data_IF_914912158399
#
_entry.id   IF_914912158399
#
_cell.length_a   1.000
_cell.length_b   1.000
_cell.length_c   1.000
_cell.angle_alpha   90.00
_cell.angle_beta   90.00
_cell.angle_gamma   90.00
#
_symmetry.space_group_name_H-M   'P 1'
#
loop_
_entity.id
_entity.type
_entity.pdbx_description
1 polymer ?
#
# COMPACT_ATOMS: atom_id res chain seq x y z
N UNK A 1 -1.59 12.82 1.98
CA UNK A 1 -1.04 11.71 3.07
C UNK A 1 -0.79 11.40 4.76
N UNK A 2 -0.95 10.86 5.72
CA UNK A 2 -0.08 10.83 6.92
C UNK A 2 0.13 9.55 6.85
N UNK A 3 2.15 9.53 7.51
CA UNK A 3 2.81 8.49 7.65
C UNK A 3 3.27 8.45 8.70
N UNK A 4 2.77 7.55 9.41
CA UNK A 4 3.34 7.05 11.01
C UNK A 4 4.05 6.03 11.70
N UNK A 5 4.58 5.77 12.73
CA UNK A 5 5.47 4.86 12.84
C UNK A 5 4.88 4.89 14.26
N UNK A 6 4.03 4.10 15.24
CA UNK A 6 3.08 3.60 16.39
C UNK A 6 3.89 2.15 17.29
N UNK A 7 3.37 2.11 18.31
CA UNK A 7 3.69 1.17 18.48
C UNK A 7 2.28 0.20 19.26
N UNK A 8 2.05 -0.91 19.45
CA UNK A 8 1.17 -1.63 19.88
C UNK A 8 0.90 -1.46 21.40
N UNK A 9 0.36 -1.82 22.22
CA UNK A 9 0.58 -2.32 23.39
C UNK A 9 1.23 -3.49 23.75
N UNK A 10 1.58 -4.04 22.63
CA UNK A 10 2.65 -5.83 23.02
C UNK A 10 3.82 -5.23 22.60
N UNK A 11 3.95 -4.10 22.55
CA UNK A 11 5.66 -3.55 21.63
C UNK A 11 5.46 -3.83 20.44
N UNK A 12 4.94 -4.47 19.65
CA UNK A 12 5.38 -4.30 18.08
C UNK A 12 5.19 -3.29 17.35
N UNK A 13 5.71 -2.90 16.09
CA UNK A 13 5.88 -1.48 15.59
C UNK A 13 4.19 -2.19 14.56
N UNK A 14 3.56 -0.83 14.69
CA UNK A 14 2.84 -0.17 13.59
C UNK A 14 2.99 0.74 12.79
N UNK A 15 3.03 0.77 11.20
CA UNK A 15 3.05 1.64 10.42
C UNK A 15 1.43 1.92 10.19
N UNK A 16 1.26 3.02 10.22
CA UNK A 16 0.41 3.98 9.37
C UNK A 16 0.07 4.24 8.59
N UNK A 17 -0.56 4.80 7.39
CA UNK A 17 -0.65 5.41 6.41
C UNK A 17 -2.19 5.75 5.69
N UNK A 18 -2.02 6.67 6.68
CA UNK A 18 -3.29 7.61 6.47
C UNK A 18 -3.63 8.31 5.06
N UNK A 19 -4.58 8.11 4.25
CA UNK A 19 -4.83 8.72 2.87
C UNK A 19 -5.98 9.77 3.01
N UNK A 20 -5.43 10.95 2.19
CA UNK A 20 -6.71 11.65 2.40
C UNK A 20 -7.46 11.71 1.16
N UNK A 21 -8.78 12.05 1.19
CA UNK A 21 -9.44 12.32 -0.15
C UNK A 21 -8.74 12.71 -1.57
N UNK A 22 -8.20 13.52 -1.78
CA UNK A 22 -6.93 13.89 -2.48
C UNK A 22 -6.37 12.34 -3.24
N UNK A 23 -5.91 11.76 -2.29
CA UNK A 23 -5.60 10.35 -2.54
C UNK A 23 -6.31 9.02 -2.74
N UNK A 24 -7.21 9.39 -2.50
CA UNK A 24 -8.32 8.26 -2.80
C UNK A 24 -8.69 8.57 -3.94
N UNK A 25 -9.06 9.58 -4.72
CA UNK A 25 -9.08 10.35 -5.81
C UNK A 25 -8.35 9.58 -6.53
N UNK A 26 -7.06 9.59 -6.18
CA UNK A 26 -6.17 9.37 -7.43
C UNK A 26 -6.06 7.96 -7.37
N UNK A 27 -6.06 7.15 -6.18
CA UNK A 27 -6.40 5.83 -6.50
C UNK A 27 -7.33 5.25 -7.84
N UNK A 28 -8.35 5.79 -7.48
CA UNK A 28 -9.93 5.47 -8.35
C UNK A 28 -9.19 5.95 -9.82
N UNK A 29 -8.39 6.97 -9.84
CA UNK A 29 -7.67 7.31 -11.59
C UNK A 29 -6.65 6.39 -11.72
N UNK A 30 -6.55 5.59 -11.03
CA UNK A 30 -5.86 4.13 -11.41
C UNK A 30 -4.27 5.11 -11.41
N UNK A 31 -4.10 6.07 -10.65
CA UNK A 31 -2.31 6.30 -10.17
C UNK A 31 -2.30 6.13 -8.72
N UNK A 32 -0.83 5.13 -8.76
CA UNK A 32 -0.36 4.74 -7.53
C UNK A 32 0.29 5.56 -6.92
N UNK A 33 -0.01 5.25 -5.55
CA UNK A 33 0.77 6.16 -4.24
C UNK A 33 2.16 5.19 -3.68
N UNK A 34 3.04 6.65 -3.99
CA UNK A 34 4.36 5.93 -3.34
C UNK A 34 4.70 5.81 -2.16
N UNK A 35 5.07 4.99 -1.19
CA UNK A 35 5.48 5.27 -0.15
C UNK A 35 7.12 4.82 0.41
N UNK A 36 7.46 5.81 1.15
CA UNK A 36 9.06 5.58 1.13
C UNK A 36 9.45 5.39 2.81
N UNK A 37 10.10 4.01 3.11
CA UNK A 37 9.38 3.63 4.74
C UNK A 37 10.98 4.36 5.60
N UNK A 38 11.72 4.96 4.32
CA UNK A 38 13.27 5.46 5.07
C UNK A 38 12.75 6.86 5.91
N UNK A 39 11.57 7.56 5.61
CA UNK A 39 11.28 8.46 6.50
C UNK A 39 10.61 7.98 7.47
N UNK A 40 10.17 7.20 7.72
CA UNK A 40 9.71 6.36 9.16
C UNK A 40 10.97 6.12 9.77
N UNK A 41 12.14 6.11 9.70
CA UNK A 41 13.33 4.99 10.10
C UNK A 41 13.27 3.99 10.12
N UNK A 42 12.71 3.30 9.23
CA UNK A 42 12.47 1.98 8.70
C UNK A 42 13.64 1.76 7.84
N UNK A 43 13.92 0.38 7.53
CA UNK A 43 14.90 -0.17 6.63
C UNK A 43 14.21 0.23 5.27
N UNK A 44 15.24 0.69 4.33
CA UNK A 44 14.96 1.30 2.78
C UNK A 44 14.06 0.35 1.89
N UNK A 45 12.85 0.91 1.78
CA UNK A 45 11.37 0.07 0.98
C UNK A 45 10.59 1.24 0.77
N UNK A 46 9.80 0.78 -0.68
CA UNK A 46 9.59 1.14 -1.40
C UNK A 46 8.21 0.46 -0.91
N UNK A 47 6.71 0.75 -0.78
CA UNK A 47 5.64 0.14 -0.81
C UNK A 47 4.69 1.33 -1.86
N UNK A 48 4.36 0.32 -2.35
CA UNK A 48 2.98 0.98 -3.50
C UNK A 48 1.65 1.10 -3.03
N UNK A 49 1.04 1.44 -3.00
CA UNK A 49 -0.56 1.64 -2.64
C UNK A 49 -1.15 1.95 -4.35
N UNK A 50 -1.80 0.48 -4.44
CA UNK A 50 -2.72 0.71 -5.25
C UNK A 50 -4.35 0.49 -5.52
N UNK A 51 -5.01 1.61 -6.18
CA UNK A 51 -6.71 0.59 -6.19
C UNK A 51 -6.98 0.25 -7.23
N UNK A 52 -8.05 -0.45 -7.55
CA UNK A 52 -8.76 -1.32 -8.52
C UNK A 52 -10.38 -1.67 -8.15
N UNK A 53 -10.80 -1.84 -9.10
CA UNK A 53 -12.17 -2.30 -9.11
C UNK A 53 -12.74 -3.51 -8.66
N UNK A 54 -11.22 -4.73 -8.99
CA UNK A 54 -11.42 -5.87 -8.50
C UNK A 54 -9.87 -6.59 -8.31
N UNK A 55 -9.78 -7.56 -7.48
CA UNK A 55 -8.53 -8.10 -7.31
C UNK A 55 -7.56 -8.38 -9.02
N UNK A 56 -8.39 -8.56 -9.86
CA UNK A 56 -7.79 -9.27 -11.37
C UNK A 56 -7.84 -7.88 -11.61
N UNK A 57 -7.92 -6.83 -11.93
CA UNK A 57 -7.66 -5.43 -12.53
C UNK A 57 -6.30 -4.52 -11.90
N UNK A 58 -6.39 -5.11 -10.54
CA UNK A 58 -4.79 -4.89 -9.67
C UNK A 58 -3.62 -5.85 -10.03
N UNK A 59 -3.97 -7.11 -10.06
CA UNK A 59 -3.00 -8.38 -10.72
C UNK A 59 -2.93 -7.37 -12.31
N UNK A 60 -3.22 -7.80 -13.26
CA UNK A 60 -3.58 -7.18 -14.58
C UNK A 60 -2.11 -5.95 -14.29
N UNK A 61 -2.85 -4.62 -13.82
CA UNK A 61 -2.01 -3.24 -14.07
C UNK A 61 -0.87 -3.73 -13.26
N UNK A 62 -0.26 -4.78 -12.49
CA UNK A 62 0.78 -4.87 -12.13
C UNK A 62 1.44 -5.71 -12.75
N UNK A 63 1.31 -6.44 -13.36
CA UNK A 63 1.90 -7.32 -14.30
C UNK A 63 2.38 -6.52 -15.27
N UNK A 64 1.25 -5.51 -15.88
CA UNK A 64 1.75 -4.77 -17.67
C UNK A 64 2.78 -3.82 -17.19
N UNK A 65 2.46 -3.23 -15.53
CA UNK A 65 3.69 -1.91 -15.31
C UNK A 65 4.92 -2.69 -14.73
N UNK A 66 5.36 -3.86 -13.70
CA UNK A 66 5.97 -4.19 -13.14
C UNK A 66 6.64 -5.55 -13.41
N UNK A 67 6.07 -6.21 -14.46
CA UNK A 67 5.90 -7.55 -14.75
C UNK A 67 5.04 -8.90 -13.41
N UNK A 68 5.04 -10.15 -13.69
CA UNK A 68 3.93 -10.76 -12.89
C UNK A 68 4.77 -10.57 -10.85
N UNK A 69 4.69 -10.42 -10.25
CA UNK A 69 4.82 -10.91 -8.77
C UNK A 69 5.16 -11.69 -8.67
N UNK A 70 6.71 -11.50 -7.92
CA UNK A 70 6.96 -13.37 -7.02
C UNK A 70 6.27 -14.08 -6.33
N UNK A 71 5.71 -13.24 -5.52
CA UNK A 71 4.37 -13.52 -4.82
C UNK A 71 2.91 -13.01 -4.53
N UNK A 72 2.21 -13.40 -4.15
CA UNK A 72 1.17 -12.70 -4.15
C UNK A 72 0.16 -12.99 -3.11
N UNK A 73 -0.51 -12.47 -1.71
CA UNK A 73 -0.66 -13.53 -0.80
C UNK A 73 -2.43 -12.47 -0.39
N UNK A 74 -3.32 -13.15 -0.99
CA UNK A 74 -4.77 -12.79 -0.76
C UNK A 74 -4.97 -12.19 0.88
N UNK A 75 -5.65 -11.67 1.20
CA UNK A 75 -5.88 -11.59 2.68
C UNK A 75 -7.51 -11.11 2.76
N UNK A 76 -8.35 -12.47 2.99
CA UNK A 76 -9.60 -12.00 2.87
C UNK A 76 -10.24 -11.11 4.47
N UNK A 77 -11.36 -9.98 4.22
CA UNK A 77 -11.77 -9.29 5.43
C UNK A 77 -12.01 -9.88 6.56
N UNK A 78 -11.19 -9.73 7.60
CA UNK A 78 -11.59 -10.07 8.77
C UNK A 78 -13.06 -9.54 9.88
N UNK A 79 -14.17 -10.69 9.29
CA UNK A 79 -15.51 -10.62 9.41
C UNK A 79 -16.03 -10.15 10.60
#
# INVERSE_FOLDING_TARGET
>A
MIKALLRESTGAPVVVLGLSAENMTRLMADEPIVVQLAELGLKPMKVLIVGGRTEADIAAMLAEKFGPPRQTIHQEPDR
#
